data_IF_341190976431
#
_entry.id   IF_341190976431
#
_cell.length_a   1.000
_cell.length_b   1.000
_cell.length_c   1.000
_cell.angle_alpha   90.00
_cell.angle_beta   90.00
_cell.angle_gamma   90.00
#
_symmetry.space_group_name_H-M   'P 1'
#
loop_
_entity.id
_entity.type
_entity.pdbx_description
1 polymer ?
#
# COMPACT_ATOMS: atom_id res chain seq x y z
N UNK A 1 2.37 -11.08 -14.20
CA UNK A 1 2.04 -12.33 -13.73
C UNK A 1 1.27 -11.89 -12.14
N UNK A 2 0.35 -12.80 -12.03
CA UNK A 2 -0.42 -12.26 -10.70
C UNK A 2 0.86 -12.70 -9.54
N UNK A 3 0.87 -11.72 -8.35
CA UNK A 3 1.72 -12.58 -6.99
C UNK A 3 0.68 -12.32 -5.83
N UNK A 4 0.62 -13.66 -5.30
CA UNK A 4 -0.27 -13.87 -4.08
C UNK A 4 0.50 -12.99 -2.94
N UNK A 5 -0.45 -12.20 -1.73
CA UNK A 5 0.24 -12.04 -1.09
C UNK A 5 -0.38 -12.37 0.76
N UNK A 6 0.13 -12.50 1.85
CA UNK A 6 -0.80 -12.66 2.73
C UNK A 6 -0.44 -11.37 3.54
N UNK A 7 -1.74 -11.28 4.15
CA UNK A 7 -1.95 -10.21 5.06
C UNK A 7 -2.37 -10.76 6.38
N UNK A 8 -2.49 -9.99 7.55
CA UNK A 8 -2.78 -10.54 8.59
C UNK A 8 -4.53 -9.48 8.77
N UNK A 9 -5.06 -10.11 9.45
CA UNK A 9 -6.87 -9.46 9.46
C UNK A 9 -6.51 -8.41 9.86
N UNK A 10 -5.93 -7.91 11.18
CA UNK A 10 -6.29 -6.68 11.34
C UNK A 10 -5.75 -5.44 10.47
N UNK A 11 -4.22 -5.88 9.24
CA UNK A 11 -4.07 -5.31 8.71
C UNK A 11 -4.85 -4.97 7.44
N UNK A 12 -5.57 -6.30 6.78
CA UNK A 12 -6.73 -6.09 5.94
C UNK A 12 -7.54 -5.28 6.23
N UNK A 13 -8.47 -5.57 7.37
CA UNK A 13 -9.25 -4.78 8.20
C UNK A 13 -9.03 -2.93 7.85
N UNK A 14 -7.68 -3.11 8.01
CA UNK A 14 -7.17 -1.07 8.06
C UNK A 14 -7.09 -0.91 6.82
N UNK A 15 -6.54 -1.51 5.66
CA UNK A 15 -6.58 -1.25 4.94
C UNK A 15 -8.23 -0.94 3.92
N UNK A 16 -8.84 -2.09 4.54
CA UNK A 16 -10.53 -1.95 3.74
C UNK A 16 -10.87 -0.87 4.43
N UNK A 17 -10.64 -0.32 5.72
CA UNK A 17 -11.49 0.74 6.24
C UNK A 17 -10.54 2.29 5.21
N UNK A 18 -9.60 2.44 4.64
CA UNK A 18 -9.44 3.45 3.70
C UNK A 18 -9.32 3.57 2.54
N UNK A 19 -10.12 2.58 2.32
CA UNK A 19 -10.50 2.46 0.27
C UNK A 19 -11.38 3.40 0.18
N UNK A 20 -11.77 4.03 -0.98
CA UNK A 20 -12.25 4.35 -1.57
C UNK A 20 -13.52 4.10 -2.41
N UNK A 21 -14.23 4.49 -2.61
CA UNK A 21 -15.85 4.00 -3.41
C UNK A 21 -15.51 3.20 -4.82
N UNK A 22 -15.77 1.80 -4.58
CA UNK A 22 -14.76 0.87 -5.58
C UNK A 22 -13.60 0.99 -5.93
N UNK A 23 -12.91 1.15 -5.28
CA UNK A 23 -11.25 0.97 -4.80
C UNK A 23 -11.23 -0.72 -3.98
N UNK A 24 -10.16 -1.39 -5.00
CA UNK A 24 -9.53 -2.62 -4.47
C UNK A 24 -8.68 -2.34 -4.00
N UNK A 25 -7.96 -3.57 -2.61
CA UNK A 25 -6.70 -3.37 -2.46
C UNK A 25 -5.62 -3.22 -2.73
N UNK A 26 -5.79 -4.02 -4.46
CA UNK A 26 -4.16 -3.61 -5.29
C UNK A 26 -4.11 -2.21 -5.27
N UNK A 27 -5.59 -1.71 -5.92
CA UNK A 27 -5.61 0.20 -6.03
C UNK A 27 -4.75 0.72 -5.11
N UNK A 28 -5.02 0.72 -3.97
CA UNK A 28 -5.14 1.15 -3.03
C UNK A 28 -2.93 0.74 -2.36
N UNK A 29 -2.68 -0.50 -2.80
CA UNK A 29 -1.29 -0.62 -2.93
C UNK A 29 -0.35 0.19 -3.89
N UNK A 30 -1.12 0.11 -4.69
CA UNK A 30 -0.34 0.99 -6.04
C UNK A 30 -0.19 2.45 -5.66
N UNK A 31 -1.32 2.81 -4.93
CA UNK A 31 -1.32 4.92 -4.77
C UNK A 31 0.11 4.14 -3.63
N UNK A 32 0.01 3.88 -2.66
CA UNK A 32 0.85 3.77 -1.44
C UNK A 32 2.22 3.77 -2.39
N UNK A 33 2.47 2.75 -3.07
CA UNK A 33 4.03 3.09 -3.40
C UNK A 33 3.90 3.79 -4.29
N UNK A 34 2.95 4.50 -5.34
CA UNK A 34 3.19 5.82 -5.74
C UNK A 34 3.75 6.66 -5.00
N UNK A 35 3.11 7.02 -3.95
CA UNK A 35 2.97 7.94 -2.83
C UNK A 35 4.73 7.78 -2.14
N UNK A 36 5.48 6.66 -2.07
CA UNK A 36 6.47 6.11 -1.78
C UNK A 36 7.73 6.43 -2.70
N UNK A 37 7.55 6.04 -3.97
CA UNK A 37 8.26 6.89 -5.33
C UNK A 37 8.35 8.09 -5.51
N UNK A 38 7.11 8.75 -5.37
CA UNK A 38 7.08 10.32 -5.55
C UNK A 38 7.95 11.31 -4.29
N UNK A 39 7.79 10.45 -3.39
CA UNK A 39 7.49 11.68 -2.08
C UNK A 39 9.45 11.59 -1.67
N UNK A 40 10.24 10.70 -2.34
CA UNK A 40 11.56 10.50 -1.80
C UNK A 40 11.57 9.94 -0.98
N UNK A 41 11.09 10.26 0.37
CA UNK A 41 11.12 10.01 1.87
C UNK A 41 10.88 8.71 2.32
N UNK A 42 11.76 7.97 2.77
CA UNK A 42 12.34 7.45 3.25
C UNK A 42 14.03 6.64 2.95
N UNK A 43 14.72 7.05 2.07
CA UNK A 43 15.96 6.98 1.85
C UNK A 43 16.96 7.69 1.85
N UNK A 44 16.64 8.98 3.25
CA UNK A 44 17.36 9.21 4.21
C UNK A 44 18.81 8.11 3.85
N UNK A 45 19.76 9.03 3.45
CA UNK A 45 21.43 8.59 3.17
C UNK A 45 21.83 8.02 5.03
N UNK A 46 22.34 6.90 5.00
CA UNK A 46 23.53 7.13 5.84
C UNK A 46 22.43 6.78 7.37
N UNK A 47 23.13 5.40 8.23
CA UNK A 47 23.98 4.60 8.60
C UNK A 47 23.65 3.47 8.97
#
# INVERSE_FOLDING_TARGET
>A
MPTTIELDDDLAARIEGHLEEDETIEEFLTELVAIYEQEGRFLQEGA
#
